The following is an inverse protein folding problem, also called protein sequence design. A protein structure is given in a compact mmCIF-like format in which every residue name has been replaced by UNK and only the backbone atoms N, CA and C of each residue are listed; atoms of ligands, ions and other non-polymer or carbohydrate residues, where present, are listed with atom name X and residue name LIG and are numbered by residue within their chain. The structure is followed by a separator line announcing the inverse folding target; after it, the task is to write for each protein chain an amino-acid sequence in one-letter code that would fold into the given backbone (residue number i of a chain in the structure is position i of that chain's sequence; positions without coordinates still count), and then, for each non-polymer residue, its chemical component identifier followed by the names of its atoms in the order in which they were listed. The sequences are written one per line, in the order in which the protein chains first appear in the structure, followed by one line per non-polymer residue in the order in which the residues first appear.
data_IF_647631953662
#
_entry.id   IF_647631953662
#
_cell.length_a   1.000
_cell.length_b   1.000
_cell.length_c   1.000
_cell.angle_alpha   90.00
_cell.angle_beta   90.00
_cell.angle_gamma   90.00
#
_symmetry.space_group_name_H-M   'P 1'
#
loop_
_entity.id
_entity.type
_entity.pdbx_description
1 polymer ?
#
# COMPACT_ATOMS: atom_id res chain seq x y z
N UNK A 1 1.69 2.96 9.71
CA UNK A 1 1.51 1.55 9.50
C UNK A 1 -0.20 1.85 10.52
N UNK A 2 -1.40 1.38 9.96
CA UNK A 2 -2.50 1.19 10.33
C UNK A 2 -3.00 -0.08 9.82
N UNK A 3 -2.99 -1.22 10.48
CA UNK A 3 -4.07 -2.22 10.05
C UNK A 3 -5.21 -1.23 9.60
N UNK A 4 -6.19 -2.15 8.58
CA UNK A 4 -7.53 -1.52 7.73
C UNK A 4 -8.65 -1.92 8.81
N UNK A 5 -9.34 -0.86 9.16
CA UNK A 5 -10.54 -1.15 10.01
C UNK A 5 -11.16 -2.20 9.63
N UNK A 6 -12.29 -2.54 10.80
CA UNK A 6 -13.16 -3.54 10.09
C UNK A 6 -13.99 -3.10 8.71
N UNK A 7 -14.53 -2.30 9.25
CA UNK A 7 -15.66 -1.60 8.24
C UNK A 7 -15.21 -1.18 7.12
N UNK A 8 -13.76 -1.04 6.79
CA UNK A 8 -12.73 -0.90 5.39
C UNK A 8 -13.24 -2.19 4.97
N UNK A 9 -12.33 -3.50 5.84
CA UNK A 9 -12.79 -4.91 4.67
C UNK A 9 -13.86 -4.95 4.73
N UNK A 10 -15.31 -4.72 5.41
CA UNK A 10 -16.33 -5.03 4.89
C UNK A 10 -16.63 -4.40 3.66
N UNK A 11 -16.40 -3.19 3.58
CA UNK A 11 -16.71 -2.58 2.04
C UNK A 11 -15.54 -3.01 1.17
N UNK A 12 -14.64 -2.90 1.17
CA UNK A 12 -13.69 -3.65 0.29
C UNK A 12 -13.67 -5.28 -0.23
N UNK A 13 -13.89 -5.88 0.98
CA UNK A 13 -14.20 -7.11 0.48
C UNK A 13 -15.62 -7.68 0.45
N UNK A 14 -16.81 -6.92 0.27
CA UNK A 14 -18.18 -7.00 0.51
C UNK A 14 -18.64 -8.02 1.01
N UNK A 15 -18.26 -7.92 2.36
CA UNK A 15 -18.58 -9.11 3.21
C UNK A 15 -19.29 -8.20 4.95
N UNK A 16 -20.04 -9.11 5.20
CA UNK A 16 -20.69 -8.25 6.59
C UNK A 16 -19.59 -8.47 7.58
N UNK A 17 -19.49 -8.33 8.63
CA UNK A 17 -19.25 -8.11 9.96
C UNK A 17 -18.59 -9.38 10.57
N UNK A 18 -19.83 -10.11 10.75
CA UNK A 18 -19.81 -11.35 11.12
C UNK A 18 -18.89 -12.53 10.68
N UNK A 19 -19.14 -12.05 9.30
CA UNK A 19 -18.21 -13.30 8.69
C UNK A 19 -16.97 -12.77 8.77
N UNK A 20 -16.52 -11.78 8.75
CA UNK A 20 -14.70 -11.84 9.04
C UNK A 20 -14.65 -11.83 10.28
N UNK A 21 -15.48 -11.75 11.62
CA UNK A 21 -14.85 -12.08 13.04
C UNK A 21 -15.03 -14.19 12.63
N UNK A 22 -16.09 -14.22 11.93
CA UNK A 22 -15.80 -16.03 11.44
C UNK A 22 -14.32 -16.49 10.86
N UNK A 23 -14.16 -15.26 10.07
CA UNK A 23 -12.59 -15.74 9.40
C UNK A 23 -11.66 -15.32 10.74
N UNK A 24 -11.63 -14.74 11.00
CA UNK A 24 -10.40 -14.49 12.52
C UNK A 24 -10.94 -15.76 13.36
N UNK A 25 -11.48 -16.32 14.04
CA UNK A 25 -11.73 -17.20 14.68
C UNK A 25 -11.36 -18.64 14.07
N UNK A 26 -12.31 -18.95 12.91
CA UNK A 26 -11.99 -20.57 12.19
C UNK A 26 -11.29 -20.34 11.00
N UNK A 27 -10.64 -18.78 10.71
CA UNK A 27 -9.83 -19.32 9.25
C UNK A 27 -8.65 -18.32 9.75
N UNK A 28 -7.89 -17.94 10.74
CA UNK A 28 -7.34 -17.00 10.83
C UNK A 28 -6.00 -17.29 10.62
N UNK A 29 -5.60 -17.88 9.51
CA UNK A 29 -4.29 -17.48 8.63
C UNK A 29 -4.82 -16.78 7.10
N UNK A 30 -6.41 -17.35 6.83
CA UNK A 30 -6.77 -16.40 5.36
C UNK A 30 -7.59 -14.67 6.35
N UNK A 31 -7.29 -14.76 7.69
CA UNK A 31 -7.71 -13.25 8.14
C UNK A 31 -6.76 -12.73 8.06
N UNK A 32 -5.02 -13.12 8.47
CA UNK A 32 -4.17 -12.69 8.46
C UNK A 32 -3.65 -12.33 7.20
N UNK A 33 -3.76 -13.45 6.60
CA UNK A 33 -2.98 -13.05 4.78
C UNK A 33 -3.90 -11.87 4.39
N UNK A 34 -4.87 -11.83 4.80
CA UNK A 34 -5.74 -10.37 3.84
C UNK A 34 -5.33 -9.56 4.75
N UNK A 35 -4.92 -9.40 6.17
CA UNK A 35 -4.59 -8.63 6.45
C UNK A 35 -3.33 -7.67 6.31
N UNK A 36 -2.26 -8.80 6.29
CA UNK A 36 -1.02 -8.24 5.20
C UNK A 36 -0.79 -7.85 4.25
N UNK A 37 -2.12 -8.09 3.46
CA UNK A 37 -2.19 -7.97 1.99
C UNK A 37 -2.51 -6.57 1.63
N UNK A 38 -3.28 -5.45 3.03
CA UNK A 38 -3.83 -4.74 2.81
C UNK A 38 -2.16 -4.05 3.45
N UNK A 39 -1.72 -4.23 4.32
CA UNK A 39 -0.42 -3.83 4.91
C UNK A 39 1.23 -3.35 3.81
N UNK A 40 0.86 -4.35 3.03
CA UNK A 40 1.65 -4.74 1.79
C UNK A 40 1.75 -3.35 0.86
N UNK A 41 0.50 -3.49 0.55
CA UNK A 41 -0.41 -2.70 -0.43
C UNK A 41 -0.50 -1.03 -0.30
N UNK A 42 -0.20 -0.49 1.40
CA UNK A 42 -0.36 0.71 1.83
C UNK A 42 1.51 1.09 1.69
N UNK A 43 2.94 0.09 2.51
CA UNK A 43 3.86 -0.13 1.71
C UNK A 43 4.61 0.41 0.24
N UNK A 44 3.92 -0.10 -0.28
CA UNK A 44 3.80 -0.46 -2.01
C UNK A 44 3.80 1.04 -2.53
N UNK A 45 2.62 1.84 -2.05
CA UNK A 45 2.39 3.39 -2.33
C UNK A 45 3.34 3.82 -1.47
N UNK A 46 3.90 3.75 -0.59
CA UNK A 46 4.93 4.76 -0.09
C UNK A 46 6.03 4.75 -1.17
N UNK A 47 6.28 3.69 -1.32
CA UNK A 47 7.82 3.14 -2.19
C UNK A 47 7.63 3.81 -3.40
N UNK A 48 6.06 3.42 -4.38
CA UNK A 48 6.26 4.28 -5.36
C UNK A 48 6.13 5.65 -5.27
N UNK A 49 5.67 6.33 -4.13
CA UNK A 49 5.69 7.83 -4.23
C UNK A 49 6.88 8.34 -3.88
N UNK A 50 8.05 7.73 -3.06
CA UNK A 50 9.57 7.55 -3.06
C UNK A 50 10.18 8.02 -3.98
N UNK A 51 9.94 6.81 -5.39
CA UNK A 51 10.61 6.22 -6.64
C UNK A 51 9.85 7.50 -7.66
N UNK A 52 8.84 8.20 -7.07
CA UNK A 52 8.45 9.34 -8.30
C UNK A 52 9.09 10.24 -7.64
N UNK A 53 9.52 11.04 -6.46
CA UNK A 53 10.03 12.09 -5.85
C UNK A 53 12.25 11.78 -6.30
N UNK A 54 12.64 10.55 -6.05
CA UNK A 54 13.67 10.38 -7.00
C UNK A 54 13.85 10.74 -8.30
N UNK A 55 13.04 9.83 -8.88
CA UNK A 55 12.80 10.30 -10.54
C UNK A 55 12.70 11.90 -11.06
N UNK A 56 11.83 12.83 -10.29
CA UNK A 56 11.91 13.84 -10.48
C UNK A 56 12.92 14.63 -9.96
N UNK A 57 13.95 14.56 -9.14
CA UNK A 57 15.49 15.12 -8.30
C UNK A 57 16.25 14.61 -9.71
N UNK A 58 16.32 13.49 -10.34
CA UNK A 58 17.25 13.01 -11.34
C UNK A 58 17.28 13.86 -12.15
N UNK A 59 15.92 14.00 -13.00
CA UNK A 59 15.24 14.84 -14.14
C UNK A 59 15.91 15.82 -14.00
N UNK A 60 15.69 16.65 -12.78
CA UNK A 60 16.42 18.04 -12.61
C UNK A 60 17.55 18.25 -13.05
N UNK A 61 18.80 17.03 -11.95
CA UNK A 61 20.24 17.11 -11.97
C UNK A 61 20.55 16.74 -13.77
N UNK A 62 19.57 16.28 -14.35
CA UNK A 62 19.92 15.61 -16.16
C UNK A 62 19.82 17.18 -16.63
N UNK A 63 18.88 17.80 -16.41
CA UNK A 63 18.16 18.76 -17.23
C UNK A 63 19.77 20.32 -16.77
N UNK A 64 20.51 20.59 -15.70
CA UNK A 64 21.37 20.81 -14.73
C UNK A 64 22.24 20.51 -15.67
N UNK A 65 22.86 19.58 -16.02
CA UNK A 65 23.70 18.76 -16.26
C UNK A 65 24.20 19.21 -18.01
N UNK A 66 22.76 18.84 -18.53
CA UNK A 66 22.89 19.11 -20.00
C UNK A 66 23.32 20.79 -20.49
N UNK A 67 22.55 21.59 -19.84
CA UNK A 67 22.91 23.08 -19.70
C UNK A 67 24.05 23.52 -19.25
N UNK A 68 24.97 22.54 -18.81
CA UNK A 68 26.36 23.31 -18.50
C UNK A 68 27.54 22.67 -19.83
N UNK A 69 26.92 21.79 -20.45
CA UNK A 69 28.11 20.89 -21.60
C UNK A 69 27.44 21.89 -22.93
N UNK A 70 26.17 22.64 -23.24
CA UNK A 70 25.70 23.18 -24.10
C UNK A 70 25.66 24.58 -23.76
#
# INVERSE_FOLDING_TARGET
MSMPSLRKLEFDLEVNKTTLHNWKRNRPKLFEFIMESYKNREILKKHLELLMEQKEIIEKEIDITKNRIV
#
